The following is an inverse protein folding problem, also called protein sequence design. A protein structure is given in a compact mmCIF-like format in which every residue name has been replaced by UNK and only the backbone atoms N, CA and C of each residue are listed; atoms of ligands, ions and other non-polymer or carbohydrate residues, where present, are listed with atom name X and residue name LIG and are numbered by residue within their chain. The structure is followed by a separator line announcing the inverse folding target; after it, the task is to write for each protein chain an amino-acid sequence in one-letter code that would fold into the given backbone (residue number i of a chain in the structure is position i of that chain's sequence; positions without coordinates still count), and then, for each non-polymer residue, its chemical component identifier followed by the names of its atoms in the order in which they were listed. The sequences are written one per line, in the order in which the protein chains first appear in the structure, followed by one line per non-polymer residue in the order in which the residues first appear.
data_IF_895852848365
#
_entry.id   IF_895852848365
#
_cell.length_a   1.000
_cell.length_b   1.000
_cell.length_c   1.000
_cell.angle_alpha   90.00
_cell.angle_beta   90.00
_cell.angle_gamma   90.00
#
_symmetry.space_group_name_H-M   'P 1'
#
loop_
_entity.id
_entity.type
_entity.pdbx_description
1 polymer ?
#
# COMPACT_ATOMS: atom_id res chain seq x y z
N UNK A 1 -16.33 -21.95 -6.52
CA UNK A 1 -15.28 -20.88 -5.83
C UNK A 1 -14.43 -20.28 -6.54
N UNK A 2 -14.68 -18.60 -7.11
CA UNK A 2 -13.47 -18.12 -8.03
C UNK A 2 -13.24 -17.33 -7.11
N UNK A 3 -11.50 -17.65 -7.61
CA UNK A 3 -10.16 -17.47 -7.36
C UNK A 3 -10.20 -15.85 -7.39
N UNK A 4 -10.38 -15.55 -5.82
CA UNK A 4 -10.62 -14.01 -5.51
C UNK A 4 -9.09 -13.13 -6.10
N UNK A 5 -8.57 -14.13 -6.22
CA UNK A 5 -6.97 -13.85 -6.90
C UNK A 5 -6.52 -12.99 -7.73
N UNK A 6 -8.04 -13.43 -8.58
CA UNK A 6 -8.61 -12.76 -9.95
C UNK A 6 -8.92 -11.12 -9.96
N UNK A 7 -9.47 -11.31 -9.12
CA UNK A 7 -10.29 -9.92 -8.82
C UNK A 7 -9.30 -8.74 -8.90
N UNK A 8 -7.90 -8.65 -8.49
CA UNK A 8 -7.11 -8.05 -7.95
C UNK A 8 -5.87 -7.98 -9.45
N UNK A 9 -6.20 -9.08 -10.50
CA UNK A 9 -4.94 -8.94 -11.47
C UNK A 9 -3.94 -9.31 -10.77
N UNK A 10 -4.30 -10.30 -10.48
CA UNK A 10 -2.47 -10.36 -9.17
C UNK A 10 -1.75 -11.63 -10.05
N UNK A 11 -2.35 -12.56 -10.98
CA UNK A 11 -2.08 -13.72 -11.31
C UNK A 11 -1.26 -13.17 -12.49
N UNK A 12 0.09 -13.50 -12.46
CA UNK A 12 1.38 -13.08 -13.97
C UNK A 12 1.32 -11.63 -13.96
N UNK A 13 0.83 -10.62 -13.19
CA UNK A 13 1.58 -8.80 -13.27
C UNK A 13 2.13 -8.87 -12.10
N UNK A 14 2.69 -7.80 -12.03
CA UNK A 14 3.39 -6.89 -10.96
C UNK A 14 2.07 -6.26 -10.70
N UNK A 15 1.61 -6.32 -9.20
CA UNK A 15 0.55 -4.73 -9.09
C UNK A 15 0.57 -3.94 -8.04
N UNK A 16 0.33 -2.40 -8.36
CA UNK A 16 0.44 -1.67 -7.29
C UNK A 16 -0.89 -1.36 -6.47
N UNK A 17 -0.98 -1.41 -5.37
CA UNK A 17 -2.02 -0.80 -4.66
C UNK A 17 -1.96 0.37 -4.14
N UNK A 18 -1.96 1.36 -4.78
CA UNK A 18 -2.28 3.20 -4.07
C UNK A 18 -3.29 3.86 -3.78
N UNK A 19 -3.41 3.39 -2.59
CA UNK A 19 -4.34 4.12 -1.58
C UNK A 19 -4.23 5.54 -1.20
N UNK A 20 -4.83 6.03 -1.13
CA UNK A 20 -5.26 7.71 0.04
C UNK A 20 -4.58 7.37 1.25
N UNK A 21 -3.75 8.43 1.47
CA UNK A 21 -3.50 8.28 3.19
C UNK A 21 -3.95 9.46 3.77
N UNK A 22 -5.50 8.72 4.39
CA UNK A 22 -6.11 9.80 5.63
C UNK A 22 -5.64 9.41 6.97
N UNK A 23 -5.74 8.09 7.36
CA UNK A 23 -5.31 7.96 8.45
C UNK A 23 -4.04 7.10 8.80
N UNK A 24 -3.70 7.39 10.09
CA UNK A 24 -2.36 6.24 10.38
C UNK A 24 -2.64 4.72 10.51
N UNK A 25 -4.00 4.22 10.86
CA UNK A 25 -4.68 3.04 10.51
C UNK A 25 -5.21 2.72 9.33
N UNK A 26 -4.99 3.01 7.70
CA UNK A 26 -5.09 2.82 6.70
C UNK A 26 -4.65 1.41 6.44
N UNK A 27 -3.51 1.28 6.44
CA UNK A 27 -2.26 0.19 6.60
C UNK A 27 -3.42 -1.10 7.39
N UNK A 28 -4.10 -1.10 8.01
CA UNK A 28 -4.81 -2.03 8.77
C UNK A 28 -6.43 -2.29 7.47
N UNK A 29 -6.73 -1.20 7.34
CA UNK A 29 -7.63 -1.19 6.20
C UNK A 29 -7.70 -1.90 4.87
N UNK A 30 -6.26 -1.42 4.19
CA UNK A 30 -5.50 -2.29 3.32
C UNK A 30 -5.50 -3.92 4.17
N UNK A 31 -5.50 -3.66 4.86
CA UNK A 31 -4.87 -5.70 5.22
C UNK A 31 -6.68 -5.99 5.38
N UNK A 32 -7.19 -5.45 5.89
CA UNK A 32 -8.74 -6.19 5.46
C UNK A 32 -9.15 -6.41 4.27
N UNK A 33 -8.64 -5.48 3.16
CA UNK A 33 -8.90 -5.96 2.10
C UNK A 33 -8.34 -7.49 0.85
N UNK A 34 -7.12 -7.09 1.97
CA UNK A 34 -5.92 -8.84 1.43
C UNK A 34 -6.72 -9.82 2.39
N UNK A 35 -7.24 -9.34 3.69
CA UNK A 35 -7.79 -11.00 4.16
C UNK A 35 -9.06 -11.22 3.24
N UNK A 36 -9.97 -10.31 2.70
CA UNK A 36 -11.07 -10.55 1.55
C UNK A 36 -10.85 -11.20 0.51
N UNK A 37 -9.63 -10.33 -0.24
CA UNK A 37 -9.35 -10.84 -1.57
C UNK A 37 -8.56 -12.65 -1.55
N UNK A 38 -8.14 -12.90 -0.42
CA UNK A 38 -7.58 -13.88 0.38
C UNK A 38 -5.66 -13.91 -0.38
N UNK A 39 -5.40 -12.51 -0.45
CA UNK A 39 -3.87 -12.72 -1.22
C UNK A 39 -3.07 -11.65 -0.06
N UNK A 40 -2.13 -12.15 0.10
CA UNK A 40 -0.85 -11.21 0.79
C UNK A 40 -0.30 -10.39 0.24
N UNK A 41 -0.34 -9.12 1.12
CA UNK A 41 -0.06 -8.02 0.82
C UNK A 41 1.93 -7.65 0.75
N UNK A 42 2.19 -6.98 0.23
CA UNK A 42 3.87 -5.89 0.51
C UNK A 42 2.89 -4.63 0.68
N UNK A 43 3.58 -4.03 1.91
CA UNK A 43 3.23 -3.04 2.16
C UNK A 43 4.23 -2.03 2.31
N UNK A 44 4.90 -0.49 2.29
CA UNK A 44 5.96 -0.17 1.57
C UNK A 44 5.76 1.12 3.19
N UNK A 45 6.46 1.11 3.83
CA UNK A 45 6.18 1.93 5.23
C UNK A 45 6.81 2.65 5.80
N UNK A 46 6.96 4.05 5.89
CA UNK A 46 8.02 4.78 6.43
C UNK A 46 9.00 4.26 7.74
N UNK A 47 10.27 3.97 8.25
CA UNK A 47 11.41 3.70 8.77
C UNK A 47 10.25 4.34 10.24
N UNK A 48 10.06 5.34 10.49
CA UNK A 48 9.58 5.85 11.61
C UNK A 48 8.38 5.12 12.46
N UNK A 49 7.73 3.88 11.48
CA UNK A 49 6.91 3.26 12.18
C UNK A 49 7.09 2.34 12.85
N UNK A 50 8.16 1.62 12.34
CA UNK A 50 9.08 0.65 12.65
C UNK A 50 9.88 1.02 14.29
N UNK A 51 10.30 2.01 14.55
CA UNK A 51 10.52 2.46 15.45
C UNK A 51 10.08 2.27 17.12
N UNK A 52 8.56 2.31 16.81
CA UNK A 52 7.63 1.65 17.88
C UNK A 52 7.66 0.52 19.01
N UNK A 53 7.29 -0.02 19.70
CA UNK A 53 7.47 -1.13 20.77
C UNK A 53 8.31 -2.02 19.28
N UNK A 54 8.60 -3.14 20.11
CA UNK A 54 9.27 -4.15 19.43
C UNK A 54 8.31 -5.05 18.72
N UNK A 55 7.16 -5.23 19.62
CA UNK A 55 6.12 -5.87 19.17
C UNK A 55 5.21 -5.55 18.57
N UNK A 56 5.14 -3.97 18.09
CA UNK A 56 4.24 -3.43 17.21
C UNK A 56 5.15 -3.51 15.92
N UNK A 57 6.34 -3.73 15.99
CA UNK A 57 7.84 -3.53 14.65
C UNK A 57 7.71 -5.41 14.08
N UNK A 58 7.14 -5.90 15.07
CA UNK A 58 6.80 -7.20 14.76
C UNK A 58 5.45 -7.48 14.03
N UNK A 59 4.96 -6.82 14.47
CA UNK A 59 3.33 -7.27 14.00
C UNK A 59 3.22 -6.71 12.18
N UNK A 60 3.34 -5.35 12.74
CA UNK A 60 3.89 -4.67 10.91
C UNK A 60 4.68 -5.50 9.94
N UNK A 61 5.56 -6.29 10.60
CA UNK A 61 6.28 -7.28 9.30
C UNK A 61 5.82 -8.38 9.14
N UNK A 62 4.61 -8.66 9.87
CA UNK A 62 3.73 -10.30 9.92
C UNK A 62 2.78 -9.42 9.00
N UNK A 63 2.71 -8.49 8.27
CA UNK A 63 1.46 -8.21 7.46
C UNK A 63 2.53 -7.59 6.14
N UNK A 64 3.85 -8.47 6.17
CA UNK A 64 4.02 -7.94 5.32
C UNK A 64 4.95 -6.84 4.35
N UNK A 65 4.84 -5.71 5.99
CA UNK A 65 5.27 -4.66 5.84
C UNK A 65 7.27 -4.11 5.71
N UNK A 66 7.51 -3.39 4.69
CA UNK A 66 8.84 -3.32 5.00
C UNK A 66 9.59 -1.86 5.39
N UNK A 67 10.56 -1.29 5.59
CA UNK A 67 11.01 0.32 6.14
C UNK A 67 11.43 0.90 4.67
N UNK A 68 10.98 1.95 4.82
CA UNK A 68 12.00 3.06 3.72
C UNK A 68 12.04 4.28 4.72
N UNK A 69 13.76 4.42 4.11
CA UNK A 69 14.04 6.14 4.74
C UNK A 69 13.79 7.19 3.68
N UNK A 70 12.64 8.05 4.08
CA UNK A 70 11.93 9.05 3.78
C UNK A 70 13.42 10.39 3.65
N UNK A 71 14.66 10.19 4.19
CA UNK A 71 15.52 11.72 4.37
C UNK A 71 16.39 10.73 3.36
N UNK A 72 16.17 11.54 2.50
CA UNK A 72 17.53 10.71 1.30
C UNK A 72 16.71 9.81 0.26
N UNK A 73 17.53 9.58 -1.24
CA UNK A 73 16.83 8.43 -1.74
C UNK A 73 17.18 6.87 -1.33
N UNK A 74 16.32 6.32 -1.17
CA UNK A 74 16.57 4.92 -0.14
C UNK A 74 16.63 4.25 -1.51
N UNK A 75 18.11 3.93 -1.78
CA UNK A 75 18.13 2.95 -3.10
C UNK A 75 17.54 1.45 -2.64
N UNK A 76 17.82 0.81 -1.82
CA UNK A 76 17.72 -0.16 -0.80
C UNK A 76 15.67 -0.22 -1.29
N UNK A 77 15.40 0.29 -0.74
CA UNK A 77 14.06 0.06 -0.45
C UNK A 77 13.11 0.72 -2.01
N UNK A 78 13.75 1.21 -2.62
CA UNK A 78 12.79 1.58 -4.44
C UNK A 78 13.51 0.03 -4.51
N UNK A 79 14.71 -0.62 -4.65
CA UNK A 79 14.90 -1.55 -5.72
C UNK A 79 14.33 -2.72 -5.06
N UNK A 80 13.90 -3.01 -3.28
CA UNK A 80 12.93 -4.01 -3.08
C UNK A 80 11.63 -4.04 -3.79
N UNK A 81 11.24 -2.41 -3.72
CA UNK A 81 9.81 -2.32 -4.22
C UNK A 81 9.88 -3.10 -5.83
N UNK A 82 10.79 -2.56 -6.48
CA UNK A 82 11.22 -2.96 -8.48
C UNK A 82 10.72 -4.37 -8.30
N UNK A 83 11.72 -5.04 -7.33
CA UNK A 83 11.69 -6.63 -7.19
C UNK A 83 10.93 -7.24 -6.97
N UNK A 84 9.60 -6.55 -5.78
CA UNK A 84 8.33 -7.20 -5.42
C UNK A 84 7.75 -7.05 -6.79
N UNK A 85 7.38 -6.39 -7.52
CA UNK A 85 6.85 -5.84 -8.67
C UNK A 85 6.73 -7.00 -9.79
N UNK A 86 8.88 -6.55 -10.01
CA UNK A 86 9.10 -8.23 -11.45
C UNK A 86 8.57 -8.89 -10.82
N UNK A 87 8.81 -9.74 -9.77
CA UNK A 87 8.87 -10.98 -9.09
C UNK A 87 7.13 -11.14 -9.19
N UNK A 88 5.79 -10.41 -9.14
CA UNK A 88 4.77 -10.51 -9.45
C UNK A 88 4.30 -11.76 -8.56
N UNK A 89 4.35 -11.27 -7.25
CA UNK A 89 3.78 -13.08 -6.60
C UNK A 89 2.91 -12.21 -5.28
N UNK A 90 2.75 -10.93 -5.07
CA UNK A 90 2.26 -10.24 -4.04
C UNK A 90 1.96 -9.07 -4.34
N UNK A 91 0.73 -8.12 -4.40
CA UNK A 91 0.63 -6.81 -4.43
C UNK A 91 1.55 -5.99 -3.66
N UNK A 92 2.11 -4.52 -4.23
CA UNK A 92 2.71 -4.00 -3.43
C UNK A 92 1.72 -2.81 -3.20
N UNK A 93 1.93 -2.28 -1.56
CA UNK A 93 1.21 -1.45 -1.39
C UNK A 93 1.90 -0.33 -1.22
N UNK A 94 1.49 1.03 -1.86
CA UNK A 94 2.39 2.32 -1.79
C UNK A 94 1.40 3.32 -1.69
N UNK A 95 1.16 4.35 -0.56
CA UNK A 95 0.53 5.38 -0.22
C UNK A 95 1.11 6.58 -0.92
N UNK A 96 0.66 7.02 -2.12
CA UNK A 96 1.45 7.75 -3.07
C UNK A 96 1.56 9.53 -2.50
N UNK A 97 0.42 9.70 -1.62
CA UNK A 97 0.71 10.83 -0.69
C UNK A 97 2.00 10.98 0.19
N UNK A 98 2.48 9.86 0.88
CA UNK A 98 4.01 9.78 1.32
C UNK A 98 3.42 10.00 2.71
N UNK A 99 2.74 11.01 3.25
CA UNK A 99 2.41 11.50 4.64
C UNK A 99 0.89 11.11 4.91
N UNK A 100 0.01 11.18 6.18
CA UNK A 100 -1.50 10.69 6.57
C UNK A 100 -2.30 12.33 6.33
N UNK A 101 -3.19 12.37 5.57
CA UNK A 101 -3.35 14.00 5.49
C UNK A 101 -4.89 14.20 6.64
N UNK A 102 -5.39 13.19 7.11
CA UNK A 102 -6.33 13.31 8.33
C UNK A 102 -7.52 14.13 7.80
N UNK A 103 -8.06 14.09 6.13
CA UNK A 103 -8.84 14.45 5.68
C UNK A 103 -9.89 13.54 4.67
N UNK A 104 -11.09 12.89 4.45
CA UNK A 104 -11.44 12.58 3.46
C UNK A 104 -11.38 12.76 1.73
N UNK A 105 -11.50 14.21 2.18
CA UNK A 105 -12.32 14.48 0.68
C UNK A 105 -11.11 15.02 -0.52
N UNK A 106 -9.61 15.39 -0.05
CA UNK A 106 -8.88 16.44 -0.50
C UNK A 106 -7.56 14.91 -0.68
N UNK A 107 -7.39 15.12 -1.93
CA UNK A 107 -6.20 14.41 -2.49
C UNK A 107 -5.14 15.40 -2.52
N UNK A 108 -3.83 14.71 -1.89
CA UNK A 108 -2.95 15.63 -2.05
C UNK A 108 -1.44 15.40 -2.92
N UNK A 109 -1.14 16.25 -3.44
CA UNK A 109 0.09 16.04 -4.57
C UNK A 109 0.93 14.59 -3.85
N UNK A 110 0.78 14.11 -5.29
CA UNK A 110 1.62 12.64 -5.36
C UNK A 110 3.08 12.78 -5.59
N UNK A 111 3.46 11.66 -4.70
CA UNK A 111 5.33 11.74 -4.59
C UNK A 111 5.76 10.76 -6.16
N UNK A 112 6.30 11.66 -6.53
CA UNK A 112 7.56 11.24 -7.88
C UNK A 112 7.81 9.69 -7.61
N UNK A 113 8.43 9.72 -6.61
CA UNK A 113 8.45 8.28 -6.23
C UNK A 113 7.72 6.89 -7.01
N UNK A 114 6.75 6.91 -6.41
CA UNK A 114 5.56 5.82 -6.77
C UNK A 114 6.12 5.72 -8.89
N UNK A 115 6.08 6.83 -9.46
CA UNK A 115 6.20 6.30 -11.02
C UNK A 115 7.25 6.20 -11.21
N UNK A 116 8.70 6.73 -10.46
CA UNK A 116 9.78 5.80 -10.63
C UNK A 116 9.69 4.16 -10.59
N UNK A 117 9.18 3.56 -9.49
CA UNK A 117 9.06 2.57 -9.43
C UNK A 117 8.70 1.41 -10.37
N UNK A 118 6.93 2.05 -10.48
CA UNK A 118 6.25 1.75 -11.25
C UNK A 118 6.96 1.75 -12.87
N UNK A 119 7.12 2.78 -12.98
CA UNK A 119 8.17 2.97 -14.55
C UNK A 119 9.71 1.74 -14.91
N UNK A 120 10.33 1.91 -13.46
CA UNK A 120 11.26 0.67 -13.83
C UNK A 120 10.94 -0.81 -13.61
N UNK A 121 10.32 -0.85 -12.65
CA UNK A 121 9.53 -2.47 -13.13
C UNK A 121 8.57 -3.10 -14.18
N UNK A 122 7.98 -2.19 -14.81
CA UNK A 122 7.51 -2.40 -16.12
C UNK A 122 8.16 -2.80 -17.20
N UNK A 123 9.50 -1.73 -17.49
CA UNK A 123 10.54 -2.04 -18.17
C UNK A 123 11.08 -3.36 -18.27
N UNK A 124 11.41 -3.66 -16.79
CA UNK A 124 11.68 -5.05 -16.80
C UNK A 124 10.89 -6.30 -16.91
N UNK A 125 9.39 -6.13 -16.70
CA UNK A 125 8.60 -6.92 -17.01
C UNK A 125 8.65 -7.07 -18.70
N UNK A 126 8.63 -5.72 -18.93
CA UNK A 126 8.21 -5.94 -20.96
C UNK A 126 9.54 -6.96 -20.99
N UNK A 127 10.46 -7.25 -20.71
CA UNK A 127 11.62 -7.98 -21.33
C UNK A 127 10.63 -9.54 -21.44
N UNK A 128 9.96 -10.06 -20.09
CA UNK A 128 9.88 -10.92 -20.20
C UNK A 128 8.29 -11.18 -20.28
N UNK A 129 8.04 -10.00 -21.29
CA UNK A 129 6.37 -10.49 -21.02
C UNK A 129 4.95 -10.45 -20.07
N UNK A 130 6.02 -9.58 -19.17
CA UNK A 130 4.77 -9.36 -18.26
C UNK A 130 4.60 -7.92 -17.91
N UNK A 131 3.65 -7.38 -17.09
CA UNK A 131 2.88 -5.83 -17.46
C UNK A 131 3.12 -5.59 -15.68
N UNK A 132 2.92 -4.32 -15.64
CA UNK A 132 2.77 -3.60 -14.31
C UNK A 132 1.63 -3.17 -14.14
N UNK A 133 0.86 -3.06 -13.38
CA UNK A 133 -0.60 -2.68 -13.22
C UNK A 133 -0.97 -2.13 -11.48
N UNK A 134 -1.34 -0.58 -11.68
CA UNK A 134 -1.61 0.24 -10.73
C UNK A 134 -3.06 0.37 -10.50
N UNK A 135 -3.68 0.31 -9.60
CA UNK A 135 -4.76 0.04 -8.68
C UNK A 135 -4.75 0.89 -8.10
N UNK A 136 -5.45 2.38 -8.25
CA UNK A 136 -5.81 3.58 -6.87
C UNK A 136 -7.01 2.88 -6.16
N UNK A 137 -6.59 3.20 -5.01
CA UNK A 137 -7.71 2.70 -3.78
C UNK A 137 -8.35 4.09 -3.20
N UNK A 138 -9.32 4.20 -3.38
CA UNK A 138 -9.95 5.51 -2.33
C UNK A 138 -10.52 4.37 -1.44
N UNK A 139 -9.68 5.00 0.45
CA UNK A 139 -10.02 5.22 0.99
C UNK A 139 -11.13 6.11 2.05
N UNK A 140 -11.98 5.91 2.66
CA UNK A 140 -12.77 7.30 3.24
C UNK A 140 -13.61 6.78 3.89
N UNK A 141 -13.47 7.42 5.58
CA UNK A 141 -14.16 6.75 6.65
C UNK A 141 -15.59 8.13 6.93
N UNK A 142 -16.73 7.19 7.20
CA UNK A 142 -17.68 8.02 7.42
C UNK A 142 -18.07 7.43 8.70
N UNK A 143 -18.79 8.50 9.44
CA UNK A 143 -19.05 8.22 10.92
C UNK A 143 -20.77 7.36 11.24
N UNK A 144 -20.86 6.70 11.43
CA UNK A 144 -22.06 5.25 11.44
C UNK A 144 -23.22 5.72 12.65
N UNK A 145 -22.63 6.17 13.41
CA UNK A 145 -23.62 6.67 14.41
C UNK A 145 -24.53 8.13 14.62
N UNK A 146 -25.29 8.12 15.23
CA UNK A 146 -26.08 9.87 15.50
C UNK A 146 -25.56 10.34 16.02
N UNK A 147 -25.12 11.85 15.06
CA UNK A 147 -24.71 12.92 16.05
C UNK A 147 -25.87 12.78 17.76
N UNK A 148 -26.38 13.01 17.91
CA UNK A 148 -27.36 13.04 19.08
C UNK A 148 -26.68 11.71 20.34
N UNK A 149 -26.04 10.84 19.56
CA UNK A 149 -25.69 9.98 20.76
C UNK A 149 -24.24 10.37 21.47
N UNK A 150 -23.51 11.00 20.12
CA UNK A 150 -22.17 11.21 20.75
C UNK A 150 -22.29 12.27 21.49
N UNK A 151 -23.12 12.98 21.39
CA UNK A 151 -23.16 14.56 22.07
C UNK A 151 -24.18 14.47 23.69
N UNK A 152 -24.27 13.28 23.56
CA UNK A 152 -25.09 13.28 24.77
C UNK A 152 -26.28 13.80 25.24
N UNK A 153 -26.85 14.16 24.23
CA UNK A 153 -28.41 14.99 24.44
C UNK A 153 -29.26 14.18 23.76
#
# INVERSE_FOLDING_TARGET
MEDDSVALGVVGHGVVLAPNHVRECDALTVGFLAIKCQCYLNIMASWHVFKGSWFQSFMIRQVGAFSVHREGMDKTSLNTAIEILTGAKRPLVLFPEGYCAFHNDILNPLQEGISLIVQRAARKREESGGQVVVHPVAIKYQYAGSSEETLGL
#
